data_IF_268599227414
#
_entry.id   IF_268599227414
#
_cell.length_a   1.000
_cell.length_b   1.000
_cell.length_c   1.000
_cell.angle_alpha   90.00
_cell.angle_beta   90.00
_cell.angle_gamma   90.00
#
_symmetry.space_group_name_H-M   'P 1'
#
loop_
_entity.id
_entity.type
_entity.pdbx_description
1 polymer ?
#
# COMPACT_ATOMS: atom_id res chain seq x y z
N UNK A 1 -11.30 22.05 -3.64
CA UNK A 1 -10.95 21.60 -2.19
C UNK A 1 -10.03 20.47 -2.33
N UNK A 2 -9.02 20.70 -1.53
CA UNK A 2 -7.85 19.48 -1.65
C UNK A 2 -8.42 19.11 -0.16
N UNK A 3 -8.91 18.42 0.23
CA UNK A 3 -9.52 17.14 1.30
C UNK A 3 -7.88 16.33 1.22
N UNK A 4 -7.67 16.30 2.82
CA UNK A 4 -6.67 15.14 3.43
C UNK A 4 -7.37 14.23 4.34
N UNK A 5 -8.54 13.25 3.65
CA UNK A 5 -9.28 12.33 4.26
C UNK A 5 -8.82 11.36 3.90
N UNK A 6 -8.90 10.50 5.13
CA UNK A 6 -9.28 8.80 5.10
C UNK A 6 -10.50 8.47 3.93
N UNK A 7 -10.03 8.49 3.31
CA UNK A 7 -11.18 8.23 2.14
C UNK A 7 -11.78 6.50 2.43
N UNK A 8 -12.71 5.69 2.40
CA UNK A 8 -12.83 4.29 2.89
C UNK A 8 -12.09 3.37 3.32
N UNK A 9 -11.29 4.11 5.10
CA UNK A 9 -9.97 4.01 5.59
C UNK A 9 -8.75 3.73 4.76
N UNK A 10 -8.34 4.35 3.73
CA UNK A 10 -7.26 4.27 2.92
C UNK A 10 -7.00 6.07 3.47
N UNK A 11 -5.80 5.79 3.49
CA UNK A 11 -4.97 7.06 3.83
C UNK A 11 -4.23 7.48 2.63
N UNK A 12 -4.78 8.20 1.67
CA UNK A 12 -4.47 8.39 0.58
C UNK A 12 -3.64 9.97 0.43
N UNK A 13 -3.62 10.67 1.48
CA UNK A 13 -2.87 11.53 1.54
C UNK A 13 -2.35 12.21 3.12
N UNK A 14 -1.12 12.62 3.39
CA UNK A 14 -0.63 13.07 4.70
C UNK A 14 -1.16 14.51 4.40
N UNK A 15 -1.97 15.12 5.31
CA UNK A 15 -1.85 16.76 5.13
C UNK A 15 -0.82 17.40 6.51
N UNK A 16 0.52 17.81 5.89
CA UNK A 16 1.34 18.63 6.56
C UNK A 16 1.23 20.07 6.68
N UNK A 17 0.44 20.41 8.05
CA UNK A 17 0.51 21.65 8.51
C UNK A 17 1.83 22.50 8.59
N UNK A 18 1.79 23.82 7.31
CA UNK A 18 3.58 24.48 7.64
C UNK A 18 3.55 25.16 9.16
N UNK A 19 4.14 24.89 9.63
CA UNK A 19 4.15 25.43 11.78
C UNK A 19 3.35 24.52 12.36
N UNK A 20 4.29 23.75 13.22
CA UNK A 20 3.91 22.60 13.99
C UNK A 20 3.12 22.84 14.54
N UNK A 21 2.10 21.81 14.48
CA UNK A 21 1.48 21.08 16.40
C UNK A 21 0.01 20.35 15.65
N UNK A 22 0.63 19.11 15.43
CA UNK A 22 -0.36 18.09 15.75
C UNK A 22 -1.37 18.51 16.69
N UNK A 23 -2.60 19.39 16.81
CA UNK A 23 -3.27 19.81 17.87
C UNK A 23 -4.37 20.30 17.45
N UNK A 24 -5.47 19.66 17.31
CA UNK A 24 -7.18 19.90 17.08
C UNK A 24 -7.56 21.02 15.99
N UNK A 25 -8.05 20.39 14.70
CA UNK A 25 -8.68 20.66 14.30
C UNK A 25 -9.73 19.37 13.36
N UNK A 26 -10.95 19.08 13.60
CA UNK A 26 -11.47 17.91 13.21
C UNK A 26 -12.00 18.59 11.16
N UNK A 27 -11.48 19.51 11.10
CA UNK A 27 -11.98 20.34 10.04
C UNK A 27 -11.53 20.99 8.90
N UNK A 28 -11.07 20.55 7.78
CA UNK A 28 -10.96 20.34 6.88
C UNK A 28 -9.36 21.18 6.58
N UNK A 29 -8.60 20.52 5.90
CA UNK A 29 -7.37 21.47 5.56
C UNK A 29 -7.49 22.12 5.06
N UNK A 30 -7.29 23.68 5.88
CA UNK A 30 -6.91 24.67 5.12
C UNK A 30 -6.16 25.02 4.11
N UNK A 31 -6.62 26.62 3.62
CA UNK A 31 -5.75 26.78 2.00
C UNK A 31 -4.10 26.51 2.19
N UNK A 32 -3.67 26.73 3.19
CA UNK A 32 -1.72 26.71 3.49
C UNK A 32 -1.66 24.62 3.40
N UNK A 33 -2.94 23.92 3.10
CA UNK A 33 -2.21 22.43 3.46
C UNK A 33 -1.47 21.97 2.57
N UNK A 34 -0.20 21.58 2.74
CA UNK A 34 0.36 20.76 1.40
C UNK A 34 0.13 19.34 1.89
N UNK A 35 -0.62 18.80 0.73
CA UNK A 35 -0.66 17.31 0.64
C UNK A 35 0.51 16.85 0.15
N UNK A 36 0.94 15.96 1.26
CA UNK A 36 2.17 15.54 1.14
C UNK A 36 2.08 13.59 0.75
N UNK A 37 2.93 13.01 -0.53
CA UNK A 37 1.97 11.64 -0.48
C UNK A 37 2.47 10.74 0.20
N UNK A 38 1.96 9.66 0.37
CA UNK A 38 2.31 8.54 1.63
C UNK A 38 3.51 8.20 1.37
N UNK A 39 4.60 8.27 2.59
CA UNK A 39 5.93 7.60 2.10
C UNK A 39 5.91 6.01 1.26
N UNK A 40 6.59 5.71 0.79
CA UNK A 40 6.52 4.75 0.18
C UNK A 40 6.43 3.17 1.34
N UNK A 41 7.61 3.57 2.38
CA UNK A 41 7.67 2.47 3.19
C UNK A 41 6.28 1.95 4.46
N UNK A 42 5.36 3.23 3.79
CA UNK A 42 4.22 2.37 4.20
C UNK A 42 2.63 2.08 3.52
N UNK A 43 3.30 2.17 2.25
CA UNK A 43 2.48 1.48 1.10
C UNK A 43 3.10 0.80 0.21
N UNK A 44 4.16 0.14 0.73
CA UNK A 44 4.76 -1.05 0.41
C UNK A 44 5.08 -2.00 1.50
N UNK A 45 4.66 -3.31 1.03
CA UNK A 45 4.93 -4.67 1.65
C UNK A 45 6.22 -5.80 1.17
N UNK A 46 7.06 -5.27 1.81
CA UNK A 46 8.43 -6.62 1.37
C UNK A 46 8.58 -7.77 2.27
N UNK A 47 9.02 -8.65 1.74
CA UNK A 47 9.21 -9.86 2.36
C UNK A 47 10.09 -10.84 1.97
N UNK A 48 10.76 -12.27 2.16
CA UNK A 48 11.73 -13.09 1.68
C UNK A 48 10.47 -14.15 1.74
N UNK A 49 10.28 -15.32 0.79
CA UNK A 49 9.70 -16.37 1.02
C UNK A 49 10.52 -17.44 0.50
N UNK A 50 10.79 -18.26 1.50
CA UNK A 50 11.47 -19.59 1.49
C UNK A 50 10.89 -20.92 1.41
N UNK A 51 11.07 -21.76 0.26
CA UNK A 51 10.51 -22.99 0.21
C UNK A 51 11.26 -24.11 0.54
N UNK A 52 11.17 -25.21 0.77
CA UNK A 52 11.31 -26.24 1.27
C UNK A 52 11.15 -27.86 0.07
N UNK A 53 10.08 -27.14 -0.55
CA UNK A 53 9.52 -27.75 -1.57
C UNK A 53 10.49 -28.15 -2.78
N UNK A 54 11.00 -29.20 -3.04
CA UNK A 54 12.07 -28.85 -4.67
C UNK A 54 11.09 -28.53 -6.05
N UNK A 55 9.87 -28.83 -6.21
CA UNK A 55 9.31 -28.30 -7.31
C UNK A 55 9.11 -26.73 -7.19
N UNK A 56 8.62 -26.12 -6.36
CA UNK A 56 8.22 -25.03 -6.47
C UNK A 56 10.19 -23.99 -6.12
N UNK A 57 11.04 -24.66 -5.48
CA UNK A 57 12.20 -23.89 -5.61
C UNK A 57 12.86 -24.08 -7.29
N UNK A 58 12.55 -24.93 -8.13
CA UNK A 58 12.74 -25.02 -9.57
C UNK A 58 11.58 -23.95 -10.58
N UNK A 59 10.74 -23.49 -10.00
CA UNK A 59 9.68 -22.90 -10.62
C UNK A 59 10.70 -20.94 -11.16
N UNK A 60 9.95 -21.12 -11.97
CA UNK A 60 10.41 -19.49 -12.93
C UNK A 60 9.98 -18.68 -12.02
N UNK A 61 10.54 -17.30 -12.52
CA UNK A 61 9.97 -15.89 -11.89
C UNK A 61 8.65 -15.47 -12.21
N UNK A 62 8.30 -16.24 -13.27
CA UNK A 62 6.99 -15.61 -13.90
C UNK A 62 5.75 -16.55 -13.42
N UNK A 63 6.29 -17.81 -12.47
CA UNK A 63 5.71 -18.98 -12.11
C UNK A 63 4.79 -18.03 -10.60
N UNK A 64 6.30 -18.10 -9.82
CA UNK A 64 6.03 -17.05 -8.90
C UNK A 64 5.29 -15.55 -8.68
N UNK A 65 5.34 -15.10 -10.01
CA UNK A 65 4.64 -13.76 -10.35
C UNK A 65 3.18 -14.45 -10.43
N UNK A 66 2.60 -15.35 -10.31
CA UNK A 66 1.46 -15.78 -10.59
C UNK A 66 1.02 -16.19 -9.73
N UNK A 67 1.71 -16.61 -8.46
CA UNK A 67 1.41 -17.15 -7.03
C UNK A 67 0.93 -15.70 -6.59
N UNK A 68 1.81 -14.63 -6.48
CA UNK A 68 1.62 -13.62 -5.58
C UNK A 68 0.90 -12.57 -6.36
N UNK A 69 0.04 -12.72 -7.64
CA UNK A 69 -0.77 -11.59 -8.37
C UNK A 69 -1.98 -12.52 -7.68
N UNK A 70 -2.00 -14.03 -7.55
CA UNK A 70 -3.22 -14.33 -6.98
C UNK A 70 -3.16 -14.35 -5.57
N UNK A 71 -2.48 -14.02 -4.69
CA UNK A 71 -2.59 -13.40 -3.60
C UNK A 71 -2.77 -12.19 -3.59
N UNK A 72 -2.55 -11.35 -4.24
CA UNK A 72 -3.02 -9.92 -4.37
C UNK A 72 -4.86 -10.09 -4.65
N UNK A 73 -5.32 -10.76 -5.99
CA UNK A 73 -6.33 -10.79 -5.62
C UNK A 73 -7.27 -11.52 -4.67
N UNK A 74 -6.75 -12.28 -3.88
CA UNK A 74 -7.41 -12.81 -2.45
C UNK A 74 -7.57 -12.00 -1.45
N UNK A 75 -6.87 -10.72 -1.66
CA UNK A 75 -6.28 -9.89 -0.56
C UNK A 75 -7.61 -8.66 -1.12
N UNK A 76 -7.73 -8.47 -2.46
CA UNK A 76 -8.61 -7.51 -2.75
C UNK A 76 -9.67 -8.35 -2.72
N UNK A 77 -10.30 -9.69 -2.38
CA UNK A 77 -11.69 -9.92 -2.10
C UNK A 77 -12.07 -10.09 -1.06
N UNK A 78 -11.11 -9.62 0.15
CA UNK A 78 -11.42 -9.70 1.72
C UNK A 78 -11.59 -8.02 1.89
N UNK A 79 -12.23 -7.96 3.23
CA UNK A 79 -12.64 -6.96 4.06
C UNK A 79 -12.10 -5.53 3.61
N UNK A 80 -10.28 -6.12 3.46
CA UNK A 80 -9.03 -4.78 3.00
C UNK A 80 -9.16 -4.87 1.85
N UNK A 81 -9.71 -5.33 1.03
CA UNK A 81 -9.95 -5.26 -0.99
C UNK A 81 -9.78 -3.61 -1.20
N UNK A 82 -10.54 -3.01 -0.51
CA UNK A 82 -10.19 -1.43 -1.42
C UNK A 82 -8.66 -0.63 -0.98
N UNK A 83 -8.20 -1.33 -0.16
CA UNK A 83 -6.60 -0.92 -0.22
C UNK A 83 -5.72 -1.73 -0.93
N UNK A 84 -5.99 -3.01 -1.75
CA UNK A 84 -5.32 -3.78 -2.28
C UNK A 84 -5.69 -3.70 -4.05
N UNK A 85 -7.14 -2.96 -4.48
CA UNK A 85 -7.74 -3.16 -5.47
C UNK A 85 -6.31 -2.55 -6.69
N UNK A 86 -5.59 -1.42 -6.50
CA UNK A 86 -4.74 -0.52 -7.18
C UNK A 86 -2.95 -1.10 -7.00
N UNK A 87 -3.23 -2.24 -5.92
CA UNK A 87 -1.65 -2.58 -5.29
C UNK A 87 -0.92 -3.55 -6.66
N UNK A 88 -0.18 -3.58 -6.58
CA UNK A 88 1.02 -3.93 -7.82
C UNK A 88 1.88 -5.37 -7.07
N UNK A 89 2.60 -6.65 -7.37
CA UNK A 89 3.40 -7.24 -6.39
C UNK A 89 4.73 -7.57 -7.58
N UNK A 90 6.08 -7.56 -7.47
CA UNK A 90 7.01 -7.74 -7.86
C UNK A 90 7.65 -9.00 -7.19
N UNK A 91 8.36 -9.66 -7.64
CA UNK A 91 8.68 -10.84 -7.62
C UNK A 91 10.41 -10.62 -7.75
N UNK A 92 11.44 -10.60 -7.15
CA UNK A 92 12.83 -10.35 -7.20
C UNK A 92 13.42 -12.01 -6.99
N UNK A 93 14.37 -12.38 -8.16
CA UNK A 93 14.98 -13.76 -8.10
C UNK A 93 16.27 -13.31 -7.23
N UNK A 94 16.90 -14.31 -7.34
CA UNK A 94 18.14 -14.13 -6.78
C UNK A 94 18.99 -14.37 -8.47
#
# INVERSE_FOLDING_TARGET
MKSCVIIDNAVTGICSRRGGVLGADRSGAGPDATITPVAAKHTSISGTLSTTNFVMASWSKTMWQDVMNRGLRMLASTPLGPLFISASSTVDGN
#
